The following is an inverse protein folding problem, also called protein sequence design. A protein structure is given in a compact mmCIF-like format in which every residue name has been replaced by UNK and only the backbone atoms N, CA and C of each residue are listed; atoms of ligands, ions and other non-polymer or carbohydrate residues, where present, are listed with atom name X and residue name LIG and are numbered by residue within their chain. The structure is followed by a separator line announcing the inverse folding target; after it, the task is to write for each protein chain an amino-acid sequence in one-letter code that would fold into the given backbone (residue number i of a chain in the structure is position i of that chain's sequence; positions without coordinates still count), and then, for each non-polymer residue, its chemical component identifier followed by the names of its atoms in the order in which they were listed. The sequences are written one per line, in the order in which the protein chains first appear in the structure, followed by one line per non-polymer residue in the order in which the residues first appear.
data_IF_005904691122
#
_entry.id   IF_005904691122
#
_cell.length_a   1.000
_cell.length_b   1.000
_cell.length_c   1.000
_cell.angle_alpha   90.00
_cell.angle_beta   90.00
_cell.angle_gamma   90.00
#
_symmetry.space_group_name_H-M   'P 1'
#
loop_
_entity.id
_entity.type
_entity.pdbx_description
1 polymer ?
#
# COMPACT_ATOMS: atom_id res chain seq x y z
N UNK A 1 83.85 25.25 -1.10
CA UNK A 1 82.94 23.89 -1.30
C UNK A 1 81.33 23.81 -0.91
N UNK A 2 80.68 23.56 -1.92
CA UNK A 2 79.40 23.67 -1.66
C UNK A 2 78.35 22.99 -0.74
N UNK A 3 76.75 22.55 -0.99
CA UNK A 3 75.89 23.48 0.21
C UNK A 3 75.29 22.56 0.78
N UNK A 4 74.40 23.04 1.87
CA UNK A 4 73.23 22.43 2.33
C UNK A 4 71.97 23.22 2.80
N UNK A 5 70.92 23.31 1.69
CA UNK A 5 69.64 23.52 2.26
C UNK A 5 68.97 22.52 3.16
N UNK A 6 68.08 22.93 4.30
CA UNK A 6 67.37 22.18 4.87
C UNK A 6 65.93 22.41 4.38
N UNK A 7 65.57 21.98 3.32
CA UNK A 7 63.81 21.68 3.32
C UNK A 7 63.17 21.35 3.87
N UNK A 8 62.30 21.96 4.50
CA UNK A 8 60.76 21.90 5.39
C UNK A 8 59.93 20.80 4.17
N UNK A 9 59.57 19.60 4.44
CA UNK A 9 58.89 18.62 3.63
C UNK A 9 57.65 18.81 4.50
N UNK A 10 56.21 19.09 4.54
CA UNK A 10 54.97 19.06 4.93
C UNK A 10 54.94 18.09 3.92
N UNK A 11 54.35 16.61 4.89
CA UNK A 11 53.62 15.31 4.30
C UNK A 11 51.94 15.66 4.49
N UNK A 12 51.37 15.96 3.80
CA UNK A 12 49.71 15.56 3.71
C UNK A 12 49.92 14.53 2.88
N UNK A 13 49.04 13.57 4.04
CA UNK A 13 48.70 11.89 3.65
C UNK A 13 47.73 12.18 3.63
N UNK A 14 46.88 11.94 1.99
CA UNK A 14 45.97 12.06 1.49
C UNK A 14 45.07 10.44 2.13
N UNK A 15 44.13 10.16 2.61
CA UNK A 15 43.63 9.05 2.98
C UNK A 15 42.27 9.12 1.91
N UNK A 16 42.59 7.76 1.16
CA UNK A 16 41.56 7.46 0.24
C UNK A 16 40.54 6.64 0.58
N UNK A 17 39.63 7.09 1.13
CA UNK A 17 38.92 5.90 1.81
C UNK A 17 38.14 4.83 0.64
N UNK A 18 38.15 4.12 0.49
CA UNK A 18 37.66 2.73 -0.42
C UNK A 18 36.27 2.26 0.04
N UNK A 19 35.04 3.19 -0.91
CA UNK A 19 33.92 3.24 -0.91
C UNK A 19 33.32 1.65 -1.40
N UNK A 20 32.57 0.47 -0.34
CA UNK A 20 32.82 -0.30 -0.23
C UNK A 20 31.15 -0.62 -1.33
N UNK A 21 30.70 -0.46 -2.52
CA UNK A 21 29.74 -0.69 -2.59
C UNK A 21 28.73 -1.98 -2.07
N UNK A 22 27.91 -2.02 -1.77
CA UNK A 22 27.22 -3.27 -0.86
C UNK A 22 26.66 -4.03 -2.23
N UNK A 23 26.42 -5.38 -1.69
CA UNK A 23 26.28 -6.39 -2.92
C UNK A 23 24.90 -5.63 -3.38
N UNK A 24 24.04 -5.81 -4.71
CA UNK A 24 23.17 -5.96 -5.02
C UNK A 24 22.22 -6.64 -5.01
N UNK A 25 21.99 -7.11 -4.01
CA UNK A 25 20.41 -7.83 -3.87
C UNK A 25 19.51 -8.01 -4.50
N UNK A 26 19.07 -9.23 -5.27
CA UNK A 26 18.30 -9.36 -6.29
C UNK A 26 17.07 -9.54 -5.87
N UNK A 27 15.94 -8.45 -5.73
CA UNK A 27 14.57 -9.01 -5.67
C UNK A 27 13.75 -10.00 -5.66
N UNK A 28 13.35 -10.41 -4.63
CA UNK A 28 13.12 -12.08 -4.93
C UNK A 28 11.27 -12.05 -4.73
N UNK A 29 11.04 -13.28 -5.61
CA UNK A 29 9.42 -13.41 -5.34
C UNK A 29 9.21 -14.09 -4.14
N UNK A 30 8.78 -14.14 -3.20
CA UNK A 30 9.17 -15.21 -1.58
C UNK A 30 7.34 -15.52 -1.73
N UNK A 31 7.49 -17.00 -0.77
CA UNK A 31 6.12 -17.34 -0.32
C UNK A 31 5.18 -15.97 0.36
N UNK A 32 3.30 -16.06 0.10
CA UNK A 32 2.94 -15.34 0.52
C UNK A 32 3.09 -14.41 1.81
N UNK A 33 2.94 -15.60 2.86
CA UNK A 33 3.65 -15.77 4.23
C UNK A 33 4.40 -15.55 5.05
N UNK A 34 5.60 -15.34 3.65
CA UNK A 34 6.90 -15.13 4.07
C UNK A 34 7.44 -13.66 4.41
N UNK A 35 6.15 -12.84 3.51
CA UNK A 35 6.71 -11.35 3.30
C UNK A 35 5.97 -10.64 4.83
N UNK A 36 7.69 -10.31 5.06
CA UNK A 36 7.29 -8.95 6.59
C UNK A 36 6.85 -7.72 6.40
N UNK A 37 5.71 -7.48 6.80
CA UNK A 37 4.47 -6.56 7.07
C UNK A 37 6.18 -5.25 7.41
N UNK A 38 4.93 -3.92 7.57
CA UNK A 38 6.15 -2.59 8.06
C UNK A 38 5.06 -2.69 9.46
N UNK A 39 5.42 -2.10 10.50
CA UNK A 39 5.28 -1.96 11.37
C UNK A 39 4.39 -0.13 10.61
N UNK A 40 3.06 -0.17 11.92
CA UNK A 40 2.46 1.37 11.57
C UNK A 40 3.19 2.54 11.35
N UNK A 41 3.71 3.04 9.89
CA UNK A 41 4.36 4.24 10.01
C UNK A 41 4.04 5.37 9.22
N UNK A 42 3.46 6.43 9.57
CA UNK A 42 3.50 7.51 8.56
C UNK A 42 4.27 8.52 8.83
N UNK A 43 4.36 9.95 7.55
CA UNK A 43 4.94 10.69 7.83
C UNK A 43 4.61 11.74 8.96
N UNK A 44 5.76 12.17 8.95
CA UNK A 44 4.87 13.23 10.50
C UNK A 44 4.18 14.14 9.62
N UNK A 45 3.64 15.17 10.86
CA UNK A 45 2.64 16.24 10.44
C UNK A 45 1.33 15.84 9.83
N UNK A 46 0.58 17.10 9.51
CA UNK A 46 -0.80 16.90 8.89
C UNK A 46 -1.45 15.51 8.05
N UNK A 47 -0.10 15.30 7.14
CA UNK A 47 -0.71 14.01 6.00
C UNK A 47 -0.57 13.23 6.87
N UNK A 48 0.08 12.31 7.65
CA UNK A 48 0.26 11.40 8.91
C UNK A 48 -0.78 11.15 9.56
N UNK A 49 -0.93 12.62 10.13
CA UNK A 49 -2.47 12.65 10.62
C UNK A 49 -3.74 12.49 10.21
N UNK A 50 -3.94 13.00 9.07
CA UNK A 50 -4.63 12.42 8.43
C UNK A 50 -5.23 11.05 7.88
N UNK A 51 -4.06 10.18 7.12
CA UNK A 51 -3.98 8.96 7.03
C UNK A 51 -4.29 8.00 8.28
N UNK A 52 -4.05 8.53 9.38
CA UNK A 52 -4.35 7.76 10.56
C UNK A 52 -5.55 7.85 11.49
N UNK A 53 -5.86 9.04 11.24
CA UNK A 53 -7.63 9.65 11.44
C UNK A 53 -8.49 9.20 10.58
N UNK A 54 -8.53 8.72 9.64
CA UNK A 54 -9.76 8.70 8.13
C UNK A 54 -9.43 7.26 7.84
N UNK A 55 -8.37 6.48 8.86
CA UNK A 55 -7.89 5.26 8.38
C UNK A 55 -9.29 4.36 8.34
N UNK A 56 -9.82 3.46 6.97
CA UNK A 56 -10.67 2.37 7.04
C UNK A 56 -10.47 1.49 7.98
N UNK A 57 -12.40 1.62 8.50
CA UNK A 57 -12.24 -0.50 8.84
C UNK A 57 -12.37 -1.41 8.13
N UNK A 58 -12.02 -2.53 7.74
CA UNK A 58 -12.17 -3.67 6.48
C UNK A 58 -13.20 -4.50 7.54
N UNK A 59 -14.39 -5.01 7.01
CA UNK A 59 -14.40 -6.10 7.16
C UNK A 59 -14.32 -7.14 6.05
N UNK A 60 -13.88 -8.05 6.36
CA UNK A 60 -13.56 -9.07 5.24
C UNK A 60 -14.99 -9.95 5.39
N UNK A 61 -15.92 -10.20 4.05
CA UNK A 61 -16.93 -10.72 4.63
C UNK A 61 -16.74 -12.34 4.04
N UNK A 62 -16.10 -12.97 2.48
CA UNK A 62 -15.29 -13.99 2.45
C UNK A 62 -13.85 -13.71 1.66
N UNK A 63 -13.11 -14.71 1.41
CA UNK A 63 -12.17 -14.73 0.17
C UNK A 63 -11.02 -14.52 1.98
N UNK A 64 -9.80 -14.07 0.63
CA UNK A 64 -8.58 -13.70 1.45
C UNK A 64 -8.52 -12.61 2.31
N UNK A 65 -8.12 -12.78 3.72
CA UNK A 65 -7.39 -10.94 4.62
C UNK A 65 -6.71 -10.74 3.80
N UNK A 66 -6.36 -9.26 4.31
CA UNK A 66 -5.20 -8.83 3.49
C UNK A 66 -4.01 -9.33 4.19
N UNK A 67 -2.88 -9.08 3.35
CA UNK A 67 -1.44 -9.40 3.80
C UNK A 67 0.01 -8.59 3.40
N UNK A 68 1.14 -8.13 3.47
CA UNK A 68 2.14 -7.73 3.14
C UNK A 68 2.35 -7.81 1.61
N UNK A 69 2.10 -7.20 1.15
CA UNK A 69 2.47 -7.48 -0.37
C UNK A 69 4.01 -7.05 -0.79
N UNK A 70 4.64 -6.31 -0.60
CA UNK A 70 6.11 -6.10 -0.25
C UNK A 70 6.81 -5.95 1.18
N UNK A 71 8.09 -6.19 1.07
CA UNK A 71 9.01 -6.24 2.33
C UNK A 71 9.91 -4.81 2.65
N UNK A 72 10.76 -4.85 3.49
CA UNK A 72 11.58 -3.60 3.55
C UNK A 72 12.50 -3.59 2.76
N UNK A 73 12.75 -4.82 2.11
CA UNK A 73 14.31 -5.12 1.13
C UNK A 73 13.84 -5.33 -0.35
N UNK A 74 12.27 -5.09 -0.38
CA UNK A 74 11.39 -4.82 -1.67
C UNK A 74 11.34 -6.63 -2.54
N UNK A 75 11.33 -7.46 -1.69
CA UNK A 75 10.77 -8.46 -2.14
C UNK A 75 9.09 -9.10 -1.89
N UNK A 76 8.31 -9.44 -3.12
CA UNK A 76 7.38 -9.55 -2.82
C UNK A 76 6.80 -10.59 -3.12
N UNK A 77 5.23 -10.29 -2.23
CA UNK A 77 4.62 -12.44 -2.32
C UNK A 77 4.60 -12.35 -3.38
N UNK A 78 4.35 -13.84 -3.56
CA UNK A 78 4.36 -14.45 -4.86
C UNK A 78 2.93 -15.06 -5.13
N UNK A 79 1.88 -14.84 -3.66
CA UNK A 79 0.37 -14.99 -3.97
C UNK A 79 0.51 -15.89 -3.81
N UNK A 80 -1.41 -16.55 -4.18
CA UNK A 80 -1.88 -18.06 -3.61
C UNK A 80 -2.08 -18.31 -5.31
N UNK A 81 -2.46 -19.79 -5.93
CA UNK A 81 -3.23 -20.15 -6.62
C UNK A 81 -4.85 -20.32 -6.42
N UNK A 82 -5.29 -20.14 -7.61
CA UNK A 82 -7.37 -19.94 -7.74
C UNK A 82 -7.78 -21.24 -6.72
N UNK A 83 -6.95 -22.33 -6.85
CA UNK A 83 -7.15 -23.70 -6.09
C UNK A 83 -7.71 -23.54 -4.88
N UNK A 84 -8.51 -24.54 -4.37
CA UNK A 84 -9.34 -24.66 -2.78
C UNK A 84 -10.06 -23.68 -2.96
N UNK A 85 -10.42 -23.51 -1.71
CA UNK A 85 -11.40 -22.88 -1.01
C UNK A 85 -11.29 -21.46 -1.18
N UNK A 86 -11.74 -20.40 -1.58
CA UNK A 86 -11.75 -18.95 -1.80
C UNK A 86 -10.61 -18.05 -0.51
N UNK A 87 -11.07 -18.98 0.60
CA UNK A 87 -9.72 -18.29 1.84
C UNK A 87 -8.92 -19.19 1.98
N UNK A 88 -8.71 -20.06 1.37
CA UNK A 88 -7.53 -21.80 2.08
C UNK A 88 -6.10 -20.71 1.78
N UNK A 89 -5.46 -20.87 2.70
CA UNK A 89 -3.70 -20.67 2.67
C UNK A 89 -3.88 -19.09 2.86
N UNK A 90 -4.96 -18.52 2.89
CA UNK A 90 -4.95 -16.78 3.48
C UNK A 90 -6.20 -16.36 4.39
N UNK A 91 -6.93 -17.36 5.16
CA UNK A 91 -7.75 -16.85 6.01
C UNK A 91 -7.52 -15.91 6.97
N UNK A 92 -6.15 -16.34 7.64
CA UNK A 92 -5.27 -15.21 8.74
C UNK A 92 -4.01 -14.44 8.53
N UNK A 93 -3.91 -13.79 9.03
CA UNK A 93 -2.84 -12.56 8.97
C UNK A 93 -3.01 -11.53 9.22
N UNK A 94 -1.87 -10.32 10.52
CA UNK A 94 -1.86 -9.44 10.82
C UNK A 94 -2.52 -8.12 9.86
N UNK A 95 -2.02 -8.54 8.93
CA UNK A 95 -2.09 -7.74 7.08
C UNK A 95 -1.23 -6.39 7.16
N UNK A 96 -1.94 -5.58 6.04
CA UNK A 96 -1.38 -4.35 5.43
C UNK A 96 -2.13 -3.45 5.17
N UNK A 97 -2.17 -2.03 5.85
CA UNK A 97 -2.78 -1.43 4.89
C UNK A 97 -1.88 -0.65 4.37
N UNK A 98 -2.02 0.29 3.05
CA UNK A 98 -0.85 1.09 2.54
C UNK A 98 -1.79 2.52 2.29
N UNK A 99 -1.41 3.69 2.26
CA UNK A 99 -1.81 4.78 2.11
C UNK A 99 -0.96 5.85 1.71
N UNK A 100 -1.84 6.90 0.45
CA UNK A 100 -1.45 7.89 -0.28
C UNK A 100 -2.28 8.80 -0.57
N UNK A 101 -2.13 9.81 -0.21
CA UNK A 101 -2.96 11.02 -0.21
C UNK A 101 -1.90 12.16 -1.22
N UNK A 102 -3.14 12.82 -1.97
CA UNK A 102 -2.90 14.04 -2.99
C UNK A 102 -4.03 14.89 -2.68
N UNK A 103 -3.73 16.10 -3.20
CA UNK A 103 -4.84 16.95 -3.73
C UNK A 103 -5.52 16.73 -5.20
N UNK A 104 -6.51 16.96 -5.36
CA UNK A 104 -6.69 16.22 -6.78
C UNK A 104 -8.22 17.10 -6.77
N UNK A 105 -8.33 17.96 -7.91
CA UNK A 105 -9.55 18.79 -8.42
C UNK A 105 -9.87 19.67 -6.90
N UNK A 106 -9.40 19.98 -6.44
CA UNK A 106 -10.01 21.27 -5.31
C UNK A 106 -10.02 20.50 -3.68
N UNK A 107 -9.79 19.02 -3.43
CA UNK A 107 -10.18 18.47 -2.69
C UNK A 107 -8.91 17.31 -2.66
N UNK A 108 -8.72 16.83 -0.82
CA UNK A 108 -7.87 16.21 -0.51
C UNK A 108 -8.26 14.78 -0.73
N UNK A 109 -7.34 13.66 -1.10
CA UNK A 109 -8.02 12.15 -1.34
C UNK A 109 -6.56 11.52 -0.96
N UNK A 110 -7.19 10.18 0.25
CA UNK A 110 -6.64 9.48 0.76
C UNK A 110 -7.27 7.99 0.05
N UNK A 111 -6.04 7.49 -0.78
CA UNK A 111 -6.14 6.16 -1.18
C UNK A 111 -5.64 5.31 0.02
N UNK A 112 -6.62 4.45 0.42
CA UNK A 112 -6.50 3.04 1.53
C UNK A 112 -5.82 1.71 0.59
N UNK A 113 -5.15 0.92 0.13
CA UNK A 113 -5.09 0.04 -0.09
C UNK A 113 -4.56 -1.29 0.58
N UNK A 114 -5.20 -2.35 0.23
CA UNK A 114 -4.78 -4.03 0.79
C UNK A 114 -4.59 -4.95 -0.59
N UNK A 115 -3.64 -5.73 -0.25
CA UNK A 115 -3.43 -6.73 -0.95
C UNK A 115 -4.10 -8.02 -0.67
N UNK A 116 -4.47 -8.69 -1.52
CA UNK A 116 -4.59 -10.20 -1.08
C UNK A 116 -3.82 -10.88 -2.00
N UNK A 117 -3.53 -12.66 -1.57
CA UNK A 117 -2.92 -13.44 -1.89
C UNK A 117 -3.32 -13.61 -3.20
N UNK A 118 -5.10 -13.83 -3.22
CA UNK A 118 -5.94 -14.64 -4.38
C UNK A 118 -6.93 -13.55 -4.57
N UNK A 119 -7.31 -13.62 -5.31
CA UNK A 119 -8.99 -12.97 -5.56
C UNK A 119 -9.54 -14.18 -6.44
N UNK A 120 -10.50 -14.94 -5.50
CA UNK A 120 -11.24 -16.76 -5.73
C UNK A 120 -12.56 -16.68 -5.84
N UNK A 121 -13.41 -16.12 -6.19
CA UNK A 121 -14.85 -16.68 -6.35
C UNK A 121 -15.27 -17.99 -5.95
N UNK A 122 -14.82 -18.52 -6.43
CA UNK A 122 -14.83 -20.59 -6.46
C UNK A 122 -13.38 -21.19 -6.55
N UNK A 123 -12.83 -22.04 -6.09
CA UNK A 123 -12.11 -23.22 -6.85
C UNK A 123 -11.92 -23.31 -8.09
N UNK A 124 -10.62 -22.47 -8.61
CA UNK A 124 -10.03 -22.58 -10.19
C UNK A 124 -10.54 -21.25 -10.73
N UNK A 125 -11.65 -20.90 -10.08
CA UNK A 125 -11.89 -19.36 -10.96
C UNK A 125 -11.37 -17.91 -9.84
N UNK A 126 -11.14 -16.99 -10.87
CA UNK A 126 -10.51 -15.14 -10.02
C UNK A 126 -8.78 -15.82 -10.80
N UNK A 127 -8.13 -14.79 -9.97
CA UNK A 127 -6.85 -14.96 -9.81
C UNK A 127 -6.36 -15.10 -8.90
N UNK A 128 -4.62 -15.00 -9.02
CA UNK A 128 -3.36 -14.94 -8.47
C UNK A 128 -3.19 -13.47 -7.92
N UNK A 129 -2.72 -13.28 -7.00
CA UNK A 129 -3.04 -11.54 -6.57
C UNK A 129 -4.62 -10.94 -6.48
N UNK A 130 -4.43 -10.32 -5.42
CA UNK A 130 -5.94 -9.15 -5.67
C UNK A 130 -4.68 -7.48 -4.93
N UNK A 131 -5.52 -6.23 -5.31
CA UNK A 131 -4.91 -5.18 -4.86
C UNK A 131 -6.86 -4.65 -4.89
N UNK A 132 -7.13 -4.42 -4.00
CA UNK A 132 -8.01 -3.40 -3.78
C UNK A 132 -8.03 -2.08 -2.94
N UNK A 133 -9.29 -0.79 -3.03
CA UNK A 133 -8.62 0.08 -2.28
C UNK A 133 -9.65 0.62 -2.03
N UNK A 134 -9.90 1.90 -0.83
CA UNK A 134 -10.70 2.71 -0.80
C UNK A 134 -10.31 4.11 -0.75
N UNK A 135 -11.28 5.50 -1.19
CA UNK A 135 -10.79 6.67 -1.44
C UNK A 135 -11.49 7.56 -0.55
N UNK A 136 -10.98 8.03 0.72
CA UNK A 136 -11.28 9.23 1.21
C UNK A 136 -11.03 10.44 1.13
N UNK A 137 -12.33 11.61 0.71
CA UNK A 137 -12.17 12.58 0.02
C UNK A 137 -12.73 13.52 1.15
N UNK A 138 -11.35 14.37 1.06
CA UNK A 138 -11.51 15.59 2.17
C UNK A 138 -12.15 16.93 2.01
N UNK A 139 -12.29 17.82 2.55
CA UNK A 139 -12.57 19.04 2.01
C UNK A 139 -10.85 20.00 2.36
N UNK A 140 -9.71 19.33 2.35
CA UNK A 140 -8.56 19.94 2.12
C UNK A 140 -7.75 18.84 3.41
N UNK A 141 -6.60 19.27 3.02
CA UNK A 141 -5.30 18.78 3.53
C UNK A 141 -5.07 19.49 5.02
N UNK A 142 -5.87 19.58 5.38
CA UNK A 142 -6.09 19.73 7.14
C UNK A 142 -6.63 19.29 7.96
N UNK A 143 -6.09 19.15 9.62
CA UNK A 143 -6.54 18.53 10.42
C UNK A 143 -8.53 19.05 10.88
N UNK A 144 -8.99 20.01 10.49
CA UNK A 144 -9.92 20.54 10.74
C UNK A 144 -10.80 20.12 8.75
N UNK A 145 -10.11 19.28 8.10
CA UNK A 145 -10.77 18.88 7.13
C UNK A 145 -12.22 18.01 7.97
N UNK A 146 -12.90 17.83 6.45
CA UNK A 146 -14.27 17.27 6.73
C UNK A 146 -14.33 16.09 5.61
N UNK A 147 -15.15 14.74 5.75
CA UNK A 147 -15.11 13.87 5.02
C UNK A 147 -16.29 14.44 3.75
N UNK A 148 -15.73 14.58 2.83
CA UNK A 148 -16.84 14.93 1.85
C UNK A 148 -17.61 13.62 0.76
N UNK A 149 -16.83 12.08 1.14
CA UNK A 149 -17.60 11.24 0.94
C UNK A 149 -16.26 10.28 0.55
N UNK A 150 -16.60 8.75 0.39
CA UNK A 150 -15.69 8.12 0.20
C UNK A 150 -16.04 7.21 -0.89
N UNK A 151 -14.78 6.42 -1.63
CA UNK A 151 -14.98 5.85 -2.83
C UNK A 151 -14.19 4.23 -2.51
N UNK A 152 -15.12 2.77 -3.16
CA UNK A 152 -15.02 1.86 -3.26
C UNK A 152 -14.21 1.14 -4.01
N UNK A 153 -13.56 0.67 -4.72
CA UNK A 153 -13.29 0.05 -5.67
C UNK A 153 -13.93 -1.39 -6.14
N UNK A 154 -14.58 -1.25 -7.62
CA UNK A 154 -15.16 -2.72 -8.10
C UNK A 154 -14.14 -2.63 -9.53
N UNK A 155 -13.84 -4.13 -9.47
CA UNK A 155 -14.06 -3.98 -11.27
C UNK A 155 -13.01 -3.38 -11.90
N UNK A 156 -12.27 -2.34 -11.36
CA UNK A 156 -11.58 -1.13 -12.28
C UNK A 156 -12.44 0.13 -12.00
N UNK A 157 -13.46 0.25 -11.55
CA UNK A 157 -14.35 1.49 -11.23
C UNK A 157 -14.24 1.11 -9.65
N UNK A 158 -15.44 2.54 -9.30
CA UNK A 158 -15.40 3.08 -8.07
C UNK A 158 -17.09 3.18 -7.78
N UNK A 159 -17.65 2.38 -6.60
CA UNK A 159 -18.81 2.74 -6.08
C UNK A 159 -18.43 3.89 -4.84
N UNK A 160 -19.06 4.81 -5.53
CA UNK A 160 -19.12 6.56 -4.62
C UNK A 160 -19.80 6.91 -4.08
N UNK A 161 -20.15 7.45 -2.47
CA UNK A 161 -21.20 7.78 -1.75
C UNK A 161 -20.25 8.60 -0.83
N UNK A 162 -21.21 9.93 -0.87
CA UNK A 162 -21.39 11.45 -0.31
C UNK A 162 -22.49 11.53 0.89
N UNK A 163 -23.19 10.52 1.12
CA UNK A 163 -23.81 10.08 2.71
C UNK A 163 -24.21 8.79 2.73
N UNK A 164 -24.77 7.87 4.33
CA UNK A 164 -25.29 7.05 3.91
C UNK A 164 -23.94 6.15 4.30
N UNK A 165 -22.86 6.31 4.78
CA UNK A 165 -21.26 4.98 4.98
C UNK A 165 -21.88 5.88 6.86
N UNK A 166 -21.35 4.39 6.77
CA UNK A 166 -21.10 3.87 8.29
C UNK A 166 -19.90 3.95 8.68
N UNK A 167 -19.85 4.59 10.15
CA UNK A 167 -18.02 5.02 10.43
C UNK A 167 -18.20 4.49 11.78
N UNK A 168 -17.05 4.38 12.62
CA UNK A 168 -16.20 3.97 13.73
C UNK A 168 -15.41 5.27 14.40
N UNK A 169 -15.63 6.17 14.73
CA UNK A 169 -15.60 7.63 15.34
C UNK A 169 -15.18 8.39 13.55
N UNK A 170 -14.41 8.37 13.20
CA UNK A 170 -13.89 9.32 11.61
C UNK A 170 -13.48 8.34 10.91
N UNK A 171 -13.13 7.02 11.43
CA UNK A 171 -13.20 6.21 10.36
C UNK A 171 -14.15 5.33 9.88
N UNK A 172 -14.44 5.31 8.19
CA UNK A 172 -15.24 4.60 7.58
C UNK A 172 -15.16 3.27 7.32
N UNK A 173 -16.54 2.70 7.69
CA UNK A 173 -16.11 1.18 7.07
C UNK A 173 -16.51 0.84 5.90
N UNK A 174 -15.87 -0.04 5.42
CA UNK A 174 -15.98 -0.57 4.30
C UNK A 174 -15.82 -2.06 4.23
N UNK A 175 -16.06 -2.75 3.27
CA UNK A 175 -15.72 -4.56 3.65
C UNK A 175 -15.50 -4.90 2.01
N UNK A 176 -14.85 -5.84 1.95
CA UNK A 176 -14.50 -6.86 0.92
C UNK A 176 -15.06 -8.01 0.95
N UNK A 177 -15.77 -8.53 -0.27
CA UNK A 177 -16.65 -9.34 -0.66
C UNK A 177 -16.46 -9.67 -2.50
N UNK A 178 -16.81 -11.25 -2.55
CA UNK A 178 -17.25 -11.81 -3.62
C UNK A 178 -18.28 -12.36 -3.79
N UNK A 179 -19.42 -12.11 -4.83
CA UNK A 179 -20.87 -12.67 -4.76
C UNK A 179 -20.84 -13.19 -5.69
N UNK A 180 -21.10 -14.74 -6.56
CA UNK A 180 -20.83 -15.31 -6.99
C UNK A 180 -21.72 -15.14 -8.34
N UNK A 181 -21.28 -14.90 -9.47
CA UNK A 181 -20.01 -15.82 -10.38
C UNK A 181 -18.72 -14.08 -9.98
N UNK A 182 -19.17 -13.20 -9.44
CA UNK A 182 -17.99 -11.86 -9.67
C UNK A 182 -16.78 -12.42 -8.76
N UNK A 183 -15.87 -12.22 -9.63
CA UNK A 183 -14.82 -11.46 -8.00
C UNK A 183 -14.98 -10.69 -6.98
N UNK A 184 -13.68 -10.68 -6.53
CA UNK A 184 -13.86 -10.13 -5.21
C UNK A 184 -14.00 -8.54 -5.69
N UNK A 185 -14.84 -7.48 -4.33
CA UNK A 185 -15.00 -5.93 -4.54
C UNK A 185 -14.40 -5.34 -3.19
N UNK A 186 -14.62 -4.61 -3.35
CA UNK A 186 -14.91 -3.43 -2.12
C UNK A 186 -16.30 -3.28 -1.98
N UNK A 187 -16.91 -3.13 -0.36
CA UNK A 187 -18.07 -2.65 -0.87
C UNK A 187 -18.27 -1.46 0.83
N UNK A 188 -19.25 -0.51 1.11
CA UNK A 188 -19.97 -0.31 1.93
C UNK A 188 -20.63 -1.34 2.96
N UNK A 189 -20.68 -1.03 4.08
CA UNK A 189 -20.90 -2.01 5.05
C UNK A 189 -21.17 -1.41 6.57
N UNK A 190 -22.24 -1.68 7.56
CA UNK A 190 -22.77 -1.13 9.02
C UNK A 190 -21.89 -2.53 9.92
N UNK A 191 -21.30 -3.04 9.37
CA UNK A 191 -20.18 -4.56 10.33
C UNK A 191 -18.84 -3.52 10.38
N UNK A 192 -18.80 -3.54 11.66
CA UNK A 192 -17.19 -3.48 12.11
C UNK A 192 -16.28 -4.17 11.71
N UNK A 193 -15.28 -3.58 11.12
CA UNK A 193 -14.21 -4.42 10.78
C UNK A 193 -13.13 -4.87 11.36
N UNK A 194 -12.15 -4.92 11.06
CA UNK A 194 -10.86 -4.67 11.57
C UNK A 194 -9.98 -3.44 11.09
N UNK A 195 -8.61 -3.33 11.54
CA UNK A 195 -7.75 -2.52 10.60
C UNK A 195 -6.23 -2.89 10.86
N UNK A 196 -5.68 -2.94 9.57
CA UNK A 196 -4.54 -3.37 9.59
C UNK A 196 -3.25 -1.96 9.78
N UNK A 197 -1.79 -2.67 10.06
CA UNK A 197 -0.79 -1.50 10.26
C UNK A 197 -0.86 -0.73 9.03
N UNK A 198 -0.93 0.49 9.37
CA UNK A 198 -0.84 1.64 8.06
C UNK A 198 0.58 1.52 7.69
N UNK A 199 1.15 1.51 6.36
CA UNK A 199 2.21 2.21 6.16
C UNK A 199 2.19 3.38 5.06
N UNK A 200 2.45 4.27 5.11
CA UNK A 200 2.12 5.77 3.70
C UNK A 200 3.23 5.46 2.72
N UNK A 201 2.76 5.36 1.68
CA UNK A 201 4.14 5.38 0.46
C UNK A 201 5.34 6.17 0.72
N UNK A 202 5.15 6.94 1.15
CA UNK A 202 5.62 8.34 1.41
C UNK A 202 6.81 7.46 2.21
N UNK A 203 6.04 6.68 3.02
CA UNK A 203 7.09 6.34 4.54
C UNK A 203 7.98 4.67 3.79
N UNK A 204 7.46 4.73 2.79
CA UNK A 204 8.14 3.09 2.18
C UNK A 204 9.46 3.34 1.74
N UNK A 205 10.48 2.30 2.25
CA UNK A 205 11.71 2.17 1.72
C UNK A 205 11.93 2.61 -0.17
N UNK A 206 12.59 2.99 -0.53
CA UNK A 206 13.53 2.90 -1.87
C UNK A 206 12.95 1.42 -2.28
N UNK A 207 13.66 0.54 -1.48
CA UNK A 207 13.41 -0.62 -2.13
C UNK A 207 11.82 -1.41 -2.34
N UNK A 208 11.23 -1.22 -1.39
CA UNK A 208 9.88 -1.51 -1.48
C UNK A 208 8.89 -0.44 -2.43
N UNK A 209 9.22 0.55 -2.59
CA UNK A 209 8.90 1.61 -3.61
C UNK A 209 8.49 1.29 -4.81
N UNK A 210 10.28 0.54 -5.33
CA UNK A 210 10.32 0.29 -6.56
C UNK A 210 9.83 -0.86 -6.87
N UNK A 211 9.78 -1.98 -6.03
CA UNK A 211 9.02 -3.06 -6.41
C UNK A 211 8.01 -3.05 -6.30
N UNK A 212 6.76 -2.27 -6.02
CA UNK A 212 5.75 -1.98 -6.01
C UNK A 212 5.13 -1.05 -7.24
N UNK A 213 6.57 -0.59 -7.73
CA UNK A 213 6.25 0.33 -8.92
C UNK A 213 6.46 -0.72 -10.10
N UNK A 214 7.16 -1.76 -9.94
CA UNK A 214 7.74 -2.54 -11.36
C UNK A 214 7.38 -3.81 -11.42
N UNK A 215 6.47 -4.88 -10.01
CA UNK A 215 6.49 -5.68 -10.18
C UNK A 215 5.35 -6.05 -10.97
N UNK A 216 4.85 -7.46 -11.50
CA UNK A 216 3.74 -7.89 -12.27
C UNK A 216 2.95 -8.33 -11.34
N UNK A 217 2.09 -8.08 -10.71
CA UNK A 217 0.76 -8.73 -10.33
C UNK A 217 0.10 -9.68 -11.03
N UNK A 218 0.14 -10.00 -12.35
CA UNK A 218 -0.90 -10.19 -13.23
C UNK A 218 -1.96 -9.56 -13.50
N UNK A 219 -2.94 -10.32 -12.85
CA UNK A 219 -4.26 -9.65 -12.75
C UNK A 219 -4.69 -8.35 -12.21
N UNK A 220 -3.86 -8.41 -11.25
CA UNK A 220 -4.31 -7.27 -10.24
C UNK A 220 -3.34 -6.12 -10.41
N UNK A 221 -3.40 -4.64 -10.22
CA UNK A 221 -2.25 -3.35 -10.05
C UNK A 221 -2.16 -2.87 -8.88
N UNK A 222 -0.90 -2.68 -8.22
CA UNK A 222 -1.03 -1.43 -7.33
C UNK A 222 -1.61 -0.58 -7.38
N UNK A 223 -2.55 0.72 -7.16
CA UNK A 223 -3.57 1.05 -7.30
C UNK A 223 -2.58 2.61 -7.02
N UNK A 224 -2.13 2.73 -5.87
CA UNK A 224 -1.37 3.99 -5.89
C UNK A 224 0.22 3.99 -6.31
N UNK A 225 0.70 3.11 -7.25
CA UNK A 225 2.12 3.73 -8.12
C UNK A 225 1.72 4.85 -8.58
N UNK A 226 2.70 5.65 -9.19
CA UNK A 226 2.70 6.71 -9.94
C UNK A 226 2.00 6.62 -11.09
N UNK A 227 2.14 5.65 -12.02
CA UNK A 227 1.76 5.28 -13.05
C UNK A 227 -0.35 5.32 -13.24
N UNK A 228 -0.21 4.86 -12.01
CA UNK A 228 -2.13 4.32 -11.80
C UNK A 228 -2.37 5.66 -10.72
N UNK A 229 -1.94 5.96 -9.89
CA UNK A 229 -2.49 7.04 -8.82
C UNK A 229 -3.77 7.59 -9.31
N UNK A 230 -3.31 9.07 -9.99
CA UNK A 230 -4.00 9.83 -10.39
C UNK A 230 -5.31 8.89 -11.45
N UNK A 231 -5.29 8.30 -12.06
CA UNK A 231 -5.84 7.97 -13.23
C UNK A 231 -7.16 7.51 -12.17
N UNK A 232 -6.95 6.53 -11.08
CA UNK A 232 -7.55 6.03 -10.36
C UNK A 232 -8.58 6.72 -8.84
N UNK A 233 -7.81 8.16 -8.70
CA UNK A 233 -8.54 9.64 -7.87
C UNK A 233 -9.24 9.74 -9.27
N UNK A 234 -8.90 9.99 -10.43
CA UNK A 234 -10.00 10.38 -11.43
C UNK A 234 -11.08 9.81 -11.92
N UNK A 235 -11.28 7.98 -11.62
CA UNK A 235 -12.37 7.25 -11.26
C UNK A 235 -12.92 6.98 -10.20
N UNK A 236 -12.21 7.81 -9.16
CA UNK A 236 -13.11 7.75 -8.22
C UNK A 236 -13.68 8.89 -7.23
N UNK A 237 -13.47 10.23 -7.97
CA UNK A 237 -14.19 11.34 -8.13
C UNK A 237 -15.53 11.15 -6.98
N UNK A 238 -16.03 12.18 -6.78
CA UNK A 238 -17.30 12.29 -5.76
C UNK A 238 -18.16 13.02 -7.13
#
# INVERSE_FOLDING_TARGET
MAPSLLRLGAWLAAAAGSVTAAPLERRAVIAHDAVVGFPETVPSGTVGSLYLKYKPYLKVVNGCVPFPAVNAAGDTGGGLATSGSSNGGCSSSTGQVYARGASYNGAYAIMYSYYMPKDSPSSGLGHRHDWENAVVWLSAASTSATVLGVAVSAHGEYDTKTSGIDYTGTSPRIGYQSVWPVNHQMIFTSDVGGQQPLIAWESLTDAARTALTNTDFGSANVPMKDANFNTNLGKAVL
#
